data_IF_044132288867
#
_entry.id   IF_044132288867
#
_cell.length_a   1.000
_cell.length_b   1.000
_cell.length_c   1.000
_cell.angle_alpha   90.00
_cell.angle_beta   90.00
_cell.angle_gamma   90.00
#
_symmetry.space_group_name_H-M   'P 1'
#
loop_
_entity.id
_entity.type
_entity.pdbx_description
1 polymer ?
#
# COMPACT_ATOMS: atom_id res chain seq x y z
N UNK A 1 -22.55 8.55 38.97
CA UNK A 1 -22.50 6.91 38.83
C UNK A 1 -22.29 6.20 37.58
N UNK A 2 -22.16 7.07 36.21
CA UNK A 2 -21.79 7.01 35.36
C UNK A 2 -20.38 6.71 34.52
N UNK A 3 -19.47 6.93 35.51
CA UNK A 3 -17.75 7.25 35.04
C UNK A 3 -17.18 5.75 35.42
N UNK A 4 -17.87 5.52 36.96
CA UNK A 4 -17.53 3.80 37.14
C UNK A 4 -17.59 2.48 36.31
N UNK A 5 -18.68 2.28 35.72
CA UNK A 5 -19.07 1.41 35.07
C UNK A 5 -18.10 1.83 33.00
N UNK A 6 -18.16 2.53 33.03
CA UNK A 6 -17.53 2.89 31.42
C UNK A 6 -15.52 2.03 32.26
N UNK A 7 -14.87 2.58 33.39
CA UNK A 7 -13.15 2.54 33.21
C UNK A 7 -13.63 0.69 33.39
N UNK A 8 -14.31 -0.27 33.95
CA UNK A 8 -14.21 -1.96 34.04
C UNK A 8 -14.26 -1.84 32.82
N UNK A 9 -15.10 -1.77 31.65
CA UNK A 9 -15.98 -2.60 30.61
C UNK A 9 -14.29 -1.88 29.65
N UNK A 10 -13.72 -0.83 29.74
CA UNK A 10 -12.13 -0.11 29.03
C UNK A 10 -10.94 -0.84 29.90
N UNK A 11 -11.09 -1.39 30.72
CA UNK A 11 -10.12 -2.23 31.24
C UNK A 11 -10.24 -3.32 30.87
N UNK A 12 -11.04 -3.89 30.45
CA UNK A 12 -11.51 -5.40 30.38
C UNK A 12 -11.00 -5.61 28.57
N UNK A 13 -11.73 -4.09 27.81
CA UNK A 13 -11.16 -3.88 26.03
C UNK A 13 -9.82 -4.20 26.13
N UNK A 14 -8.79 -3.43 26.93
CA UNK A 14 -7.38 -2.89 26.76
C UNK A 14 -6.93 -4.39 27.25
N UNK A 15 -7.35 -5.44 28.55
CA UNK A 15 -6.73 -6.25 28.28
C UNK A 15 -6.68 -7.38 27.89
N UNK A 16 -8.18 -7.47 26.78
CA UNK A 16 -8.70 -8.30 25.53
C UNK A 16 -7.30 -8.09 24.27
N UNK A 17 -7.03 -6.11 24.58
CA UNK A 17 -7.02 -5.90 22.93
C UNK A 17 -5.22 -6.37 23.25
N UNK A 18 -4.26 -6.32 24.33
CA UNK A 18 -2.87 -6.43 25.03
C UNK A 18 -2.71 -8.26 24.86
N UNK A 19 -3.85 -9.08 25.15
CA UNK A 19 -3.96 -10.27 25.02
C UNK A 19 -3.70 -10.78 23.25
N UNK A 20 -4.84 -10.37 22.74
CA UNK A 20 -4.97 -10.46 21.46
C UNK A 20 -3.40 -9.82 20.30
N UNK A 21 -2.83 -8.83 21.23
CA UNK A 21 -1.48 -8.75 20.57
C UNK A 21 -0.29 -8.96 20.76
N UNK A 22 -0.07 -9.97 21.76
CA UNK A 22 0.78 -10.62 22.40
C UNK A 22 0.85 -12.29 21.26
N UNK A 23 -0.66 -12.83 21.13
CA UNK A 23 -1.03 -13.62 20.19
C UNK A 23 -0.53 -13.44 19.26
N UNK A 24 -0.67 -12.29 18.69
CA UNK A 24 -0.39 -11.78 17.00
C UNK A 24 1.01 -11.59 17.00
N UNK A 25 1.97 -11.42 17.67
CA UNK A 25 3.54 -11.29 18.14
C UNK A 25 3.92 -12.80 18.42
N UNK A 26 3.20 -13.24 19.09
CA UNK A 26 3.95 -14.57 18.55
C UNK A 26 3.47 -15.75 17.90
N UNK A 27 1.99 -15.89 16.96
CA UNK A 27 2.05 -15.98 15.59
C UNK A 27 3.06 -15.40 14.40
N UNK A 28 2.90 -14.07 14.68
CA UNK A 28 3.88 -13.81 13.51
C UNK A 28 5.44 -14.18 13.51
N UNK A 29 5.44 -14.44 14.87
CA UNK A 29 7.36 -15.52 14.96
C UNK A 29 6.72 -16.68 14.31
N UNK A 30 5.64 -17.40 14.59
CA UNK A 30 5.58 -18.82 13.54
C UNK A 30 5.04 -18.40 12.20
N UNK A 31 4.60 -17.59 11.58
CA UNK A 31 4.35 -17.24 10.14
C UNK A 31 5.84 -17.58 9.11
N UNK A 32 5.68 -19.16 8.97
CA UNK A 32 6.91 -19.39 7.56
C UNK A 32 6.40 -18.71 6.20
N UNK A 33 5.97 -17.53 6.29
CA UNK A 33 5.39 -17.05 4.74
C UNK A 33 5.66 -15.65 4.46
N UNK A 34 6.86 -15.70 3.70
CA UNK A 34 7.49 -14.30 3.32
C UNK A 34 6.20 -13.56 2.95
N UNK A 35 5.59 -13.70 1.82
CA UNK A 35 4.34 -12.70 2.02
C UNK A 35 3.47 -13.14 1.99
N UNK A 36 2.10 -12.02 2.61
CA UNK A 36 0.91 -12.46 3.15
C UNK A 36 -0.11 -12.72 1.77
N UNK A 37 -1.31 -13.68 1.91
CA UNK A 37 -2.19 -14.32 0.77
C UNK A 37 -2.50 -13.05 0.39
N UNK A 38 -3.02 -11.94 1.61
CA UNK A 38 -3.43 -10.64 0.83
C UNK A 38 -3.07 -10.10 -0.31
N UNK A 39 -1.58 -10.21 -0.12
CA UNK A 39 -1.19 -9.23 -1.34
C UNK A 39 -0.60 -9.96 -2.01
N UNK A 40 -1.07 -11.47 -2.09
CA UNK A 40 -1.13 -12.30 -3.56
C UNK A 40 -2.11 -12.12 -4.14
N UNK A 41 -3.11 -11.14 -3.86
CA UNK A 41 -4.50 -10.94 -4.68
C UNK A 41 -4.03 -9.39 -5.50
N UNK A 42 -2.98 -8.81 -5.22
CA UNK A 42 -2.73 -7.27 -5.69
C UNK A 42 -3.10 -7.46 -7.76
N UNK A 43 -2.95 -8.42 -8.04
CA UNK A 43 -3.51 -8.43 -9.45
C UNK A 43 -5.13 -8.25 -9.76
N UNK A 44 -5.52 -8.28 -9.29
CA UNK A 44 -6.92 -8.53 -9.00
C UNK A 44 -7.95 -7.53 -8.06
N UNK A 45 -7.60 -7.33 -6.52
CA UNK A 45 -8.14 -6.12 -6.13
C UNK A 45 -7.10 -5.31 -5.65
N UNK A 46 -5.83 -4.73 -6.44
CA UNK A 46 -4.70 -4.20 -6.20
C UNK A 46 -5.68 -2.75 -6.68
N UNK A 47 -4.92 -1.53 -5.89
CA UNK A 47 -5.70 -0.49 -6.42
C UNK A 47 -5.46 0.03 -7.66
N UNK A 48 -4.13 -0.24 -7.75
CA UNK A 48 -3.73 0.24 -9.55
C UNK A 48 -4.80 -0.37 -10.94
N UNK A 49 -5.12 -1.48 -10.38
CA UNK A 49 -6.00 -2.17 -10.97
C UNK A 49 -7.27 -2.14 -11.34
N UNK A 50 -7.81 -1.68 -10.18
CA UNK A 50 -9.56 -1.37 -9.38
C UNK A 50 -9.38 -0.15 -9.73
N UNK A 51 -8.09 0.57 -9.87
CA UNK A 51 -9.14 2.69 -9.59
C UNK A 51 -8.42 2.75 -10.78
N UNK A 52 -7.41 2.69 -11.54
CA UNK A 52 -6.73 3.45 -12.75
C UNK A 52 -8.05 3.16 -13.86
N UNK A 53 -8.54 1.95 -14.09
CA UNK A 53 -9.41 2.19 -15.22
C UNK A 53 -10.34 3.14 -14.72
N UNK A 54 -10.83 3.13 -13.61
CA UNK A 54 -12.00 4.38 -13.59
C UNK A 54 -11.58 5.26 -13.64
N UNK A 55 -10.40 5.62 -13.27
CA UNK A 55 -9.75 7.35 -12.94
C UNK A 55 -9.31 7.38 -14.44
N UNK A 56 -8.56 6.64 -15.31
CA UNK A 56 -8.46 6.75 -16.22
C UNK A 56 -9.55 7.70 -17.34
N UNK A 57 -10.47 7.31 -17.50
CA UNK A 57 -11.95 7.53 -17.93
C UNK A 57 -12.14 9.42 -17.85
N UNK A 58 -11.82 9.52 -16.79
CA UNK A 58 -12.39 11.41 -16.44
C UNK A 58 -11.03 12.13 -15.85
N UNK A 59 -10.37 12.53 -16.75
CA UNK A 59 -9.07 13.50 -16.70
C UNK A 59 -9.11 14.34 -15.61
N UNK A 60 -10.19 15.04 -14.54
CA UNK A 60 -10.58 15.69 -14.00
C UNK A 60 -9.96 15.10 -12.72
N UNK A 61 -10.74 13.84 -12.27
CA UNK A 61 -10.68 13.24 -11.19
C UNK A 61 -9.00 12.41 -11.37
N UNK A 62 -8.44 12.16 -12.43
CA UNK A 62 -7.22 11.78 -13.09
C UNK A 62 -6.15 12.70 -12.55
N UNK A 63 -6.39 14.26 -12.62
CA UNK A 63 -5.46 15.11 -12.17
C UNK A 63 -5.84 15.17 -11.07
N UNK A 64 -6.54 15.07 -10.52
CA UNK A 64 -7.05 15.32 -8.98
C UNK A 64 -6.21 14.10 -8.03
N UNK A 65 -6.18 13.04 -8.44
CA UNK A 65 -5.55 11.53 -7.91
C UNK A 65 -3.98 12.03 -8.18
N UNK A 66 -3.30 12.06 -9.31
CA UNK A 66 -2.12 11.88 -9.58
C UNK A 66 -1.65 13.38 -9.32
N UNK A 67 -2.06 14.58 -9.56
CA UNK A 67 -1.70 15.72 -9.84
C UNK A 67 -0.45 15.99 -10.78
N UNK A 68 -1.19 15.17 -11.79
CA UNK A 68 -0.74 15.23 -13.40
C UNK A 68 -1.58 14.85 -14.55
N UNK A 69 -1.33 15.29 -15.62
CA UNK A 69 -1.88 14.57 -16.73
C UNK A 69 -1.35 13.14 -17.31
N UNK A 70 -2.43 12.88 -18.30
CA UNK A 70 -1.99 11.16 -17.98
C UNK A 70 -0.78 10.92 -19.05
N UNK A 71 -0.67 12.19 -20.15
CA UNK A 71 0.43 12.42 -20.80
C UNK A 71 1.80 12.75 -20.36
N UNK A 72 1.94 13.25 -19.27
CA UNK A 72 2.83 13.40 -18.48
C UNK A 72 3.66 12.11 -17.50
N UNK A 73 2.23 11.33 -17.17
CA UNK A 73 2.62 10.12 -16.44
C UNK A 73 2.96 9.50 -17.47
N UNK A 74 2.71 9.09 -18.81
CA UNK A 74 3.06 8.08 -20.41
C UNK A 74 5.08 8.73 -20.52
N UNK A 75 4.80 9.47 -20.58
CA UNK A 75 6.29 10.48 -20.68
C UNK A 75 7.19 10.14 -19.50
N UNK A 76 7.08 10.54 -18.18
CA UNK A 76 7.62 9.75 -16.79
C UNK A 76 7.68 7.90 -17.13
N UNK A 77 6.66 7.49 -17.57
CA UNK A 77 6.82 6.39 -17.62
C UNK A 77 8.02 5.55 -17.96
N UNK A 78 7.90 6.14 -19.77
CA UNK A 78 9.00 5.75 -20.55
C UNK A 78 10.18 6.06 -20.33
N UNK A 79 10.72 7.19 -19.70
CA UNK A 79 11.88 7.68 -19.31
C UNK A 79 12.73 7.04 -17.80
N UNK A 80 11.72 6.18 -17.11
CA UNK A 80 12.08 5.47 -16.09
C UNK A 80 11.94 4.20 -15.89
N UNK A 81 11.23 3.73 -17.04
CA UNK A 81 10.72 2.39 -17.15
C UNK A 81 12.12 1.35 -16.70
N UNK A 82 13.23 1.84 -17.95
CA UNK A 82 14.38 1.00 -17.67
C UNK A 82 15.30 1.11 -16.21
N UNK A 83 14.53 1.96 -15.31
CA UNK A 83 14.93 2.10 -14.06
C UNK A 83 14.50 1.62 -12.80
N UNK A 84 12.96 1.63 -13.60
CA UNK A 84 12.07 0.84 -12.72
C UNK A 84 11.63 -0.72 -12.89
N UNK A 85 11.98 -1.12 -14.00
CA UNK A 85 12.20 -2.67 -14.34
C UNK A 85 12.96 -3.36 -13.34
N UNK A 86 11.99 -4.27 -12.62
CA UNK A 86 12.71 -5.62 -11.85
C UNK A 86 12.23 -6.55 -12.90
N UNK A 87 13.66 -7.77 -12.40
CA UNK A 87 13.17 -8.78 -13.32
C UNK A 87 12.33 -9.52 -12.40
N UNK A 88 11.33 -10.34 -13.25
CA UNK A 88 10.41 -11.21 -12.48
C UNK A 88 11.31 -12.79 -12.36
N UNK A 89 10.89 -13.50 -11.10
CA UNK A 89 11.52 -14.51 -10.56
C UNK A 89 10.55 -15.67 -10.33
N UNK A 90 11.03 -17.06 -10.20
CA UNK A 90 10.10 -18.23 -10.05
C UNK A 90 9.56 -18.13 -9.17
N UNK A 91 9.95 -17.04 -8.16
CA UNK A 91 9.02 -17.19 -6.63
C UNK A 91 8.13 -16.03 -6.65
N UNK A 92 8.27 -15.08 -7.63
CA UNK A 92 7.44 -13.48 -7.09
C UNK A 92 7.50 -13.00 -8.69
N UNK A 93 6.85 -12.57 -9.46
CA UNK A 93 6.02 -11.59 -10.00
C UNK A 93 6.39 -10.04 -9.61
N UNK A 94 7.19 -9.48 -10.78
CA UNK A 94 7.75 -7.77 -10.05
C UNK A 94 6.70 -7.08 -10.67
N UNK A 95 6.58 -6.24 -9.43
CA UNK A 95 5.62 -5.14 -9.89
C UNK A 95 5.91 -4.37 -10.84
N UNK A 96 4.83 -4.03 -12.05
CA UNK A 96 5.14 -3.59 -13.59
C UNK A 96 5.88 -1.90 -13.15
N UNK A 97 6.36 -1.37 -13.81
CA UNK A 97 6.99 -0.13 -13.66
C UNK A 97 6.28 1.20 -13.42
N UNK A 98 5.00 0.59 -14.15
CA UNK A 98 3.88 1.65 -14.14
C UNK A 98 3.20 1.59 -12.91
N UNK A 99 2.67 0.55 -12.29
CA UNK A 99 2.29 0.27 -11.01
C UNK A 99 2.77 0.98 -10.37
N UNK A 100 4.33 0.67 -10.17
CA UNK A 100 5.43 1.51 -9.03
C UNK A 100 5.28 2.93 -9.25
N UNK A 101 5.51 3.40 -10.87
CA UNK A 101 5.27 4.75 -10.68
C UNK A 101 3.62 5.35 -10.11
N UNK A 102 2.87 5.09 -10.52
CA UNK A 102 1.77 5.13 -9.76
C UNK A 102 1.43 5.64 -8.07
N UNK A 103 1.90 4.38 -7.50
CA UNK A 103 2.49 4.00 -5.86
C UNK A 103 3.07 5.35 -5.45
N UNK A 104 3.90 5.48 -6.14
CA UNK A 104 5.02 6.82 -5.54
C UNK A 104 4.27 7.92 -6.06
N UNK A 105 3.69 8.31 -7.06
CA UNK A 105 3.14 9.49 -7.06
C UNK A 105 2.24 9.59 -5.73
N UNK A 106 1.63 8.59 -5.70
CA UNK A 106 0.25 8.98 -4.48
C UNK A 106 0.96 9.17 -3.26
N UNK A 107 1.96 8.35 -2.87
CA UNK A 107 2.49 8.24 -1.99
C UNK A 107 3.20 9.98 -1.48
N UNK A 108 3.63 10.56 -2.91
CA UNK A 108 4.41 11.92 -2.48
C UNK A 108 3.56 12.91 -2.52
N UNK A 109 2.29 12.82 -3.14
CA UNK A 109 0.72 13.50 -3.22
C UNK A 109 0.21 13.40 -1.97
N UNK A 110 0.54 12.61 -1.28
CA UNK A 110 -0.33 12.42 0.66
C UNK A 110 0.72 12.83 1.29
N UNK A 111 1.97 12.75 1.14
CA UNK A 111 2.83 13.08 2.10
C UNK A 111 4.37 14.11 1.36
N UNK A 112 3.79 15.31 1.39
CA UNK A 112 4.42 16.18 0.40
C UNK A 112 5.44 17.05 1.29
N UNK A 113 6.10 16.30 2.41
CA UNK A 113 7.12 16.73 3.47
C UNK A 113 7.44 15.46 3.95
N UNK A 114 7.84 14.24 3.54
CA UNK A 114 8.68 13.06 3.79
C UNK A 114 8.82 12.28 2.76
N UNK A 115 10.17 12.66 1.95
CA UNK A 115 10.43 12.10 1.03
C UNK A 115 11.57 11.38 1.57
N UNK A 116 11.98 11.10 2.55
CA UNK A 116 13.12 9.90 3.24
C UNK A 116 12.50 8.46 3.16
N UNK A 117 10.89 8.17 3.32
CA UNK A 117 10.97 6.88 3.64
C UNK A 117 9.98 6.01 2.49
N UNK A 118 10.28 6.10 1.38
CA UNK A 118 9.72 5.55 0.46
C UNK A 118 10.16 3.94 0.22
N UNK A 119 11.21 4.08 0.56
CA UNK A 119 12.18 2.81 0.12
C UNK A 119 11.08 1.69 0.84
N UNK A 120 10.46 1.50 2.08
CA UNK A 120 9.58 0.65 2.67
C UNK A 120 8.55 0.17 1.72
N UNK A 121 8.04 0.93 1.43
CA UNK A 121 6.54 0.79 0.20
C UNK A 121 7.18 -0.07 -0.86
N UNK A 122 8.43 0.10 -1.57
CA UNK A 122 9.09 -0.78 -2.74
C UNK A 122 9.70 -2.06 -2.50
N UNK A 123 9.96 -2.15 -1.32
CA UNK A 123 10.46 -3.43 -0.95
C UNK A 123 9.32 -4.64 -0.39
N UNK A 124 8.44 -3.65 0.43
CA UNK A 124 6.88 -4.79 0.98
C UNK A 124 6.02 -4.53 -0.46
N UNK A 125 6.24 -4.05 -1.55
CA UNK A 125 5.29 -4.38 -2.89
C UNK A 125 5.91 -5.30 -4.13
#
# INVERSE_FOLDING_TARGET
MLRSFINCELEIVALVLEEEDINWRRNRRRRGMWVHNAWKKRGVEGEFVSLLPHVKCDDTKFYEHFRMLMYTLNQLERKLKEKLRKQDTLWRQSVTPRERLAVCLRYVNIHKNKTQDCTILFNYT
#
